data_IF_252649407592
#
_entry.id   IF_252649407592
#
_cell.length_a   1.000
_cell.length_b   1.000
_cell.length_c   1.000
_cell.angle_alpha   90.00
_cell.angle_beta   90.00
_cell.angle_gamma   90.00
#
_symmetry.space_group_name_H-M   'P 1'
#
loop_
_entity.id
_entity.type
_entity.pdbx_description
1 polymer ?
#
# COMPACT_ATOMS: atom_id res chain seq x y z
N UNK A 1 14.63 -14.63 -29.26
CA UNK A 1 15.48 -15.35 -28.36
C UNK A 1 16.09 -14.13 -27.60
N UNK A 2 16.03 -14.47 -26.46
CA UNK A 2 17.24 -13.42 -25.94
C UNK A 2 18.81 -13.91 -25.79
N UNK A 3 19.69 -13.72 -25.75
CA UNK A 3 21.18 -13.98 -25.79
C UNK A 3 21.41 -14.70 -24.31
N UNK A 4 21.98 -15.96 -24.56
CA UNK A 4 22.69 -16.69 -23.88
C UNK A 4 23.78 -15.46 -22.81
N UNK A 5 23.47 -16.52 -21.66
CA UNK A 5 24.58 -15.63 -20.23
C UNK A 5 25.58 -14.37 -20.13
N UNK A 6 26.17 -15.69 -21.21
CA UNK A 6 28.12 -15.18 -21.71
C UNK A 6 27.80 -14.25 -23.27
N UNK A 7 26.77 -13.74 -24.13
CA UNK A 7 26.91 -13.25 -25.34
C UNK A 7 26.58 -12.01 -24.79
N UNK A 8 26.81 -11.36 -26.15
CA UNK A 8 26.86 -9.66 -25.45
C UNK A 8 25.12 -9.28 -25.88
N UNK A 9 24.75 -8.34 -24.89
CA UNK A 9 24.13 -7.77 -24.25
C UNK A 9 23.38 -6.69 -26.06
N UNK A 10 21.77 -7.31 -26.12
CA UNK A 10 21.17 -6.62 -27.20
C UNK A 10 20.89 -4.97 -27.07
N UNK A 11 21.30 -4.43 -25.97
CA UNK A 11 21.26 -3.14 -25.75
C UNK A 11 22.95 -2.05 -26.37
N UNK A 12 23.89 -2.80 -27.00
CA UNK A 12 25.05 -2.28 -27.34
C UNK A 12 25.93 -1.54 -26.01
N UNK A 13 25.82 -1.67 -24.75
CA UNK A 13 26.33 -1.64 -24.21
C UNK A 13 28.12 -2.19 -23.89
N UNK A 14 27.78 -2.80 -24.71
CA UNK A 14 29.32 -4.00 -24.70
C UNK A 14 29.76 -4.53 -23.04
N UNK A 15 28.62 -4.93 -22.44
CA UNK A 15 28.66 -5.42 -21.61
C UNK A 15 28.09 -7.17 -22.24
N UNK A 16 28.82 -8.44 -21.32
CA UNK A 16 27.93 -9.81 -21.27
C UNK A 16 26.38 -9.54 -20.92
N UNK A 17 25.54 -10.60 -21.32
CA UNK A 17 24.10 -10.46 -21.03
C UNK A 17 23.45 -10.58 -19.51
N UNK A 18 23.94 -11.56 -19.29
CA UNK A 18 24.37 -12.17 -17.50
C UNK A 18 24.58 -10.75 -16.88
N UNK A 19 25.41 -9.97 -16.66
CA UNK A 19 25.81 -8.50 -16.54
C UNK A 19 24.96 -7.25 -16.62
N UNK A 20 24.04 -7.52 -17.78
CA UNK A 20 23.64 -6.29 -18.22
C UNK A 20 22.06 -6.48 -17.96
N UNK A 21 21.38 -6.88 -18.74
CA UNK A 21 19.66 -7.18 -18.80
C UNK A 21 19.59 -8.58 -18.59
N UNK A 22 19.94 -9.49 -18.18
CA UNK A 22 19.21 -10.66 -17.68
C UNK A 22 19.19 -10.48 -16.49
N UNK A 23 19.48 -9.80 -15.56
CA UNK A 23 18.75 -9.83 -14.74
C UNK A 23 17.55 -9.09 -13.89
N UNK A 24 17.11 -8.39 -15.49
CA UNK A 24 16.16 -7.59 -15.72
C UNK A 24 14.86 -8.17 -16.26
N UNK A 25 15.27 -9.94 -16.78
CA UNK A 25 14.70 -11.05 -16.81
C UNK A 25 13.28 -11.22 -16.06
N UNK A 26 12.09 -11.08 -16.43
CA UNK A 26 10.81 -11.03 -15.53
C UNK A 26 10.60 -10.20 -14.58
N UNK A 27 11.39 -8.97 -14.30
CA UNK A 27 11.32 -7.93 -13.52
C UNK A 27 9.66 -7.22 -14.01
N UNK A 28 9.42 -5.67 -13.27
CA UNK A 28 8.60 -4.87 -13.72
C UNK A 28 9.28 -4.01 -14.26
N UNK A 29 8.88 -3.72 -15.42
CA UNK A 29 9.64 -2.34 -16.46
C UNK A 29 8.41 -1.25 -16.09
N UNK A 30 8.98 -0.18 -16.19
CA UNK A 30 8.30 1.17 -16.71
C UNK A 30 7.67 1.50 -17.53
N UNK A 31 6.55 1.67 -17.66
CA UNK A 31 5.45 1.77 -18.49
C UNK A 31 5.26 3.39 -19.36
N UNK A 32 4.68 3.57 -20.12
CA UNK A 32 4.32 5.13 -20.20
C UNK A 32 3.21 5.49 -19.04
N UNK A 33 3.39 6.81 -18.62
CA UNK A 33 2.42 7.15 -17.21
C UNK A 33 1.96 8.51 -17.91
N UNK A 34 0.42 8.16 -18.25
CA UNK A 34 -0.51 8.96 -18.84
C UNK A 34 -0.45 10.54 -18.13
N UNK A 35 -0.91 11.52 -18.62
CA UNK A 35 -1.24 13.09 -17.58
C UNK A 35 -2.03 12.81 -16.69
N UNK A 36 -1.51 13.79 -15.48
CA UNK A 36 -2.67 13.75 -14.24
C UNK A 36 -3.89 14.57 -14.57
N UNK A 37 -4.83 13.46 -14.34
CA UNK A 37 -6.31 13.74 -14.37
C UNK A 37 -6.35 14.94 -13.00
N UNK A 38 -7.75 15.98 -14.14
CA UNK A 38 -8.19 16.68 -13.63
C UNK A 38 -9.55 16.13 -12.45
N UNK A 39 -9.05 17.00 -11.19
CA UNK A 39 -10.01 16.84 -10.13
C UNK A 39 -11.51 17.97 -10.30
N UNK A 40 -12.78 17.59 -10.16
CA UNK A 40 -13.61 18.99 -10.14
C UNK A 40 -13.32 19.75 -8.91
N UNK A 41 -14.08 21.06 -9.19
CA UNK A 41 -14.28 22.34 -8.58
C UNK A 41 -14.62 21.95 -7.29
N UNK A 42 -15.78 21.17 -7.40
CA UNK A 42 -17.17 20.94 -6.54
C UNK A 42 -16.43 20.03 -5.41
N UNK A 43 -15.72 18.70 -5.42
CA UNK A 43 -15.17 18.17 -5.17
C UNK A 43 -13.76 18.87 -3.71
N UNK A 44 -13.83 18.95 -2.52
CA UNK A 44 -13.02 19.26 -1.36
C UNK A 44 -11.81 18.49 -1.49
N UNK A 45 -10.46 19.59 -1.79
CA UNK A 45 -9.28 18.96 -1.97
C UNK A 45 -8.63 19.51 -0.54
N UNK A 46 -7.65 18.59 -0.28
CA UNK A 46 -6.81 18.81 0.49
C UNK A 46 -5.94 19.75 0.13
N UNK A 47 -4.89 19.92 1.57
CA UNK A 47 -3.63 21.53 1.14
C UNK A 47 -3.04 21.60 0.51
N UNK A 48 -2.26 20.15 -0.38
CA UNK A 48 -1.41 19.80 -1.10
C UNK A 48 -1.80 19.99 -2.27
N UNK A 49 -2.88 19.63 -2.91
CA UNK A 49 -3.96 18.99 -4.28
C UNK A 49 -3.35 19.98 -4.97
N UNK A 50 -3.53 21.36 -4.73
CA UNK A 50 -3.02 22.42 -5.62
C UNK A 50 -1.19 22.66 -5.76
N UNK A 51 -0.72 22.28 -5.05
CA UNK A 51 1.10 22.89 -5.38
C UNK A 51 2.07 21.48 -5.25
N UNK A 52 1.02 20.37 -4.92
CA UNK A 52 2.20 18.91 -4.44
C UNK A 52 2.51 19.54 -3.16
N UNK A 53 2.82 20.38 -2.84
CA UNK A 53 3.40 20.70 -1.30
C UNK A 53 2.75 20.08 -0.37
N UNK A 54 2.97 19.32 1.09
CA UNK A 54 2.29 19.15 1.89
C UNK A 54 2.93 19.79 2.82
N UNK A 55 1.84 20.83 3.24
CA UNK A 55 2.16 21.13 4.83
C UNK A 55 1.89 20.96 5.86
N UNK A 56 2.69 20.65 7.11
CA UNK A 56 2.57 19.66 8.10
C UNK A 56 1.95 20.85 9.26
N UNK A 57 0.73 19.97 10.22
CA UNK A 57 0.72 20.85 11.30
C UNK A 57 0.78 19.90 12.39
N UNK A 58 0.46 20.37 13.76
CA UNK A 58 0.42 19.20 15.07
C UNK A 58 -0.99 19.42 14.76
N UNK A 59 -1.06 18.08 14.85
CA UNK A 59 -2.65 17.33 14.77
C UNK A 59 -2.46 16.48 16.11
N UNK A 60 -3.95 16.51 16.93
CA UNK A 60 -3.70 15.61 17.98
C UNK A 60 -3.65 14.14 17.29
N UNK A 61 -2.80 13.61 18.13
CA UNK A 61 -2.56 11.77 18.24
C UNK A 61 -4.02 11.25 18.37
N UNK A 62 -4.82 12.00 19.70
CA UNK A 62 -6.19 11.35 19.57
C UNK A 62 -7.43 12.16 19.17
N UNK A 63 -7.99 11.68 18.23
CA UNK A 63 -9.12 12.31 18.15
C UNK A 63 -10.46 12.73 18.76
N UNK A 64 -11.08 13.58 18.28
CA UNK A 64 -12.22 14.01 18.56
C UNK A 64 -13.35 12.92 18.18
N UNK A 65 -14.95 12.53 19.19
CA UNK A 65 -15.71 11.39 18.46
C UNK A 65 -16.06 12.16 17.08
N UNK A 66 -16.64 13.36 16.40
CA UNK A 66 -16.58 14.24 15.38
C UNK A 66 -15.73 13.72 14.35
N UNK A 67 -14.39 13.83 14.74
CA UNK A 67 -12.73 13.40 13.67
C UNK A 67 -13.45 12.43 13.34
N UNK A 68 -13.11 11.23 14.29
CA UNK A 68 -13.98 9.71 13.93
C UNK A 68 -14.87 9.36 13.17
N UNK A 69 -15.78 10.15 13.71
CA UNK A 69 -16.52 9.37 13.13
C UNK A 69 -17.00 9.89 11.05
N UNK A 70 -16.18 11.34 11.03
CA UNK A 70 -15.67 11.60 9.58
C UNK A 70 -15.15 10.88 8.87
N UNK A 71 -13.56 9.80 9.93
CA UNK A 71 -12.77 9.12 9.32
C UNK A 71 -13.56 7.64 9.12
N UNK A 72 -14.45 7.27 10.20
CA UNK A 72 -15.55 6.33 9.71
C UNK A 72 -16.13 5.84 8.23
N UNK A 73 -16.89 7.30 7.80
CA UNK A 73 -16.98 7.59 6.69
C UNK A 73 -15.96 7.34 5.26
N UNK A 74 -14.81 8.02 5.39
CA UNK A 74 -14.20 8.05 4.55
C UNK A 74 -13.22 6.74 4.51
N UNK A 75 -13.00 6.03 5.71
CA UNK A 75 -12.33 4.68 5.77
C UNK A 75 -13.30 3.69 4.67
N UNK A 76 -14.69 3.73 4.80
CA UNK A 76 -15.62 2.68 4.17
C UNK A 76 -15.52 3.54 2.47
N UNK A 77 -15.65 4.50 2.36
CA UNK A 77 -15.37 4.99 0.57
C UNK A 77 -14.39 4.55 -0.11
N UNK A 78 -12.97 4.69 0.92
CA UNK A 78 -11.64 4.28 0.43
C UNK A 78 -11.87 2.32 0.42
N UNK A 79 -12.50 1.86 1.03
CA UNK A 79 -12.58 0.02 1.19
C UNK A 79 -13.93 -0.34 -0.24
N UNK A 80 -14.88 0.49 -0.04
CA UNK A 80 -15.50 0.20 -1.15
C UNK A 80 -14.83 0.50 -2.54
N UNK A 81 -14.09 1.40 -3.14
CA UNK A 81 -13.69 1.84 -4.06
C UNK A 81 -12.33 0.82 -4.12
N UNK A 82 -11.95 0.16 -3.25
CA UNK A 82 -10.62 -0.60 -3.14
C UNK A 82 -11.06 -1.87 -3.85
N UNK A 83 -12.39 -2.82 -2.84
CA UNK A 83 -12.98 -3.43 -3.40
C UNK A 83 -13.26 -3.84 -4.74
N UNK A 84 -14.09 -2.39 -5.65
CA UNK A 84 -14.51 -2.49 -6.74
C UNK A 84 -13.30 -2.73 -7.75
N UNK A 85 -12.54 -1.54 -7.34
CA UNK A 85 -11.00 -1.79 -8.35
C UNK A 85 -10.40 -3.05 -8.23
N UNK A 86 -10.38 -4.03 -7.40
CA UNK A 86 -9.81 -4.99 -7.21
C UNK A 86 -10.74 -6.10 -8.17
N UNK A 87 -12.08 -5.92 -8.70
CA UNK A 87 -12.77 -6.50 -9.23
C UNK A 87 -12.69 -6.37 -10.70
N UNK A 88 -11.43 -5.54 -11.42
CA UNK A 88 -11.09 -5.31 -12.74
C UNK A 88 -9.45 -6.42 -12.82
N UNK A 89 -9.19 -6.72 -11.86
CA UNK A 89 -7.85 -7.54 -11.71
C UNK A 89 -7.68 -8.45 -12.38
N UNK A 90 -7.04 -8.47 -13.19
CA UNK A 90 -7.46 -9.62 -14.59
C UNK A 90 -5.95 -9.51 -15.92
N UNK A 91 -5.47 -10.88 -16.42
CA UNK A 91 -4.83 -10.49 -17.41
C UNK A 91 -5.25 -9.64 -18.50
N UNK A 92 -4.13 -9.08 -19.28
CA UNK A 92 -4.57 -7.98 -20.01
C UNK A 92 -5.34 -6.57 -19.72
N UNK A 93 -5.55 -5.96 -19.04
CA UNK A 93 -5.57 -4.76 -18.17
C UNK A 93 -3.82 -4.01 -17.62
N UNK A 94 -4.39 -2.82 -18.27
CA UNK A 94 -3.43 -2.01 -17.58
C UNK A 94 -3.51 -1.82 -16.39
N UNK A 95 -2.07 -1.14 -15.34
CA UNK A 95 -2.56 -0.34 -14.26
C UNK A 95 -3.16 0.92 -14.29
N UNK A 96 -3.17 2.05 -15.53
CA UNK A 96 -3.88 2.89 -15.80
C UNK A 96 -4.97 2.79 -15.65
N UNK A 97 -5.74 1.78 -16.81
CA UNK A 97 -7.21 1.32 -16.37
C UNK A 97 -7.62 1.49 -15.16
N UNK A 98 -6.87 0.62 -14.34
CA UNK A 98 -6.99 0.62 -12.67
C UNK A 98 -7.63 2.17 -12.50
N UNK A 99 -6.51 2.82 -12.55
CA UNK A 99 -6.01 4.07 -11.87
C UNK A 99 -7.34 5.26 -12.69
N UNK A 100 -7.66 5.47 -13.63
CA UNK A 100 -8.60 5.67 -14.26
C UNK A 100 -10.38 5.38 -13.74
N UNK A 101 -10.60 4.12 -13.32
CA UNK A 101 -11.52 3.36 -12.76
C UNK A 101 -11.98 4.23 -11.19
N UNK A 102 -10.64 4.33 -10.59
CA UNK A 102 -10.60 4.30 -9.17
C UNK A 102 -10.29 6.20 -9.15
N UNK A 103 -10.08 6.98 -9.62
CA UNK A 103 -10.05 8.52 -10.14
C UNK A 103 -11.35 8.55 -10.40
N UNK A 104 -12.10 7.81 -11.28
CA UNK A 104 -13.83 8.41 -11.38
C UNK A 104 -14.76 7.67 -10.29
N UNK A 105 -14.45 6.60 -9.89
CA UNK A 105 -14.65 6.20 -8.21
C UNK A 105 -14.93 7.04 -6.94
N UNK A 106 -14.18 7.44 -6.88
CA UNK A 106 -13.47 9.02 -5.98
C UNK A 106 -14.27 9.83 -6.01
N UNK A 107 -14.50 10.32 -7.36
CA UNK A 107 -14.79 11.54 -7.57
C UNK A 107 -16.31 11.37 -7.46
N UNK A 108 -17.18 10.37 -8.43
CA UNK A 108 -18.17 9.92 -7.64
C UNK A 108 -18.94 9.75 -6.34
N UNK A 109 -17.91 9.70 -5.34
CA UNK A 109 -18.40 9.71 -3.89
C UNK A 109 -18.11 10.90 -3.55
N UNK A 110 -18.24 11.76 -4.20
CA UNK A 110 -17.49 13.44 -3.37
C UNK A 110 -16.30 13.55 -2.85
N UNK A 111 -15.14 12.62 -2.81
CA UNK A 111 -14.12 12.42 -2.50
C UNK A 111 -12.80 12.99 -3.30
N UNK A 112 -11.71 13.24 -2.73
CA UNK A 112 -10.54 13.20 -3.38
C UNK A 112 -9.43 12.41 -3.92
N UNK A 113 -9.18 11.54 -4.67
CA UNK A 113 -7.83 11.10 -4.28
C UNK A 113 -6.66 10.87 -3.56
N UNK A 114 -6.45 10.72 -2.58
CA UNK A 114 -5.39 11.63 -1.90
C UNK A 114 -3.89 11.67 -2.48
N UNK A 115 -3.51 10.48 -3.09
CA UNK A 115 -2.52 10.16 -3.32
C UNK A 115 -2.38 11.47 -4.57
N UNK A 116 -3.07 11.73 -5.34
CA UNK A 116 -3.02 12.99 -6.38
C UNK A 116 -2.10 14.01 -6.33
N UNK A 117 -1.28 14.42 -7.00
CA UNK A 117 -0.50 15.68 -6.46
C UNK A 117 0.19 15.39 -5.20
N UNK A 118 0.20 14.11 -3.98
CA UNK A 118 0.72 14.13 -2.56
C UNK A 118 2.25 14.37 -2.96
N UNK A 119 2.94 15.09 -2.59
CA UNK A 119 4.57 15.59 -3.03
C UNK A 119 4.83 15.45 -4.24
N UNK A 120 3.99 15.45 -5.08
CA UNK A 120 4.01 15.38 -7.12
C UNK A 120 3.96 14.17 -7.76
N UNK A 121 3.13 13.40 -6.80
CA UNK A 121 2.34 11.69 -7.11
C UNK A 121 1.94 11.68 -8.23
N UNK A 122 1.66 11.43 -9.34
CA UNK A 122 1.24 11.42 -10.59
C UNK A 122 -0.05 11.21 -10.73
N UNK A 123 -0.39 10.01 -10.02
CA UNK A 123 -1.99 8.93 -10.25
C UNK A 123 -2.89 9.07 -9.20
N UNK A 124 -3.71 8.56 -8.83
CA UNK A 124 -4.83 8.52 -7.73
C UNK A 124 -4.34 7.50 -7.41
N UNK A 125 -4.04 6.02 -7.30
CA UNK A 125 -3.98 5.11 -6.63
C UNK A 125 -2.16 4.63 -6.64
N UNK A 126 -1.99 3.81 -6.00
CA UNK A 126 -0.82 3.31 -6.42
C UNK A 126 -0.71 1.42 -6.64
N UNK A 127 -0.33 0.98 -7.67
CA UNK A 127 -0.15 -0.09 -8.00
C UNK A 127 1.40 -0.60 -8.23
N UNK A 128 0.84 -1.63 -7.45
CA UNK A 128 2.79 -2.54 -6.84
C UNK A 128 2.64 -3.86 -7.51
N UNK A 129 3.18 -4.36 -8.78
CA UNK A 129 2.95 -5.73 -9.24
C UNK A 129 4.40 -6.29 -8.98
N UNK A 130 4.25 -7.32 -8.74
CA UNK A 130 5.05 -8.59 -8.14
C UNK A 130 6.18 -8.11 -7.15
N UNK A 131 7.67 -7.59 -7.27
CA UNK A 131 8.67 -6.87 -6.57
C UNK A 131 8.64 -5.71 -5.93
N UNK A 132 7.74 -5.06 -6.80
CA UNK A 132 7.78 -3.65 -6.56
C UNK A 132 6.65 -4.03 -4.94
N UNK A 133 7.18 -2.70 -4.12
CA UNK A 133 7.18 -3.05 -2.62
C UNK A 133 5.78 -1.93 -1.95
N UNK A 134 5.90 -0.50 -2.94
CA UNK A 134 4.69 0.17 -2.72
C UNK A 134 5.06 1.78 -3.52
N UNK A 135 4.14 2.46 -3.77
CA UNK A 135 4.43 3.35 -4.71
C UNK A 135 4.63 3.09 -5.72
N UNK A 136 4.06 2.09 -6.37
CA UNK A 136 4.41 2.14 -8.07
C UNK A 136 3.21 2.64 -8.67
N UNK A 137 3.73 3.77 -9.83
CA UNK A 137 3.00 4.22 -10.58
C UNK A 137 2.22 3.78 -11.57
N UNK A 138 0.83 4.30 -12.00
CA UNK A 138 0.01 3.33 -12.89
C UNK A 138 0.37 3.70 -14.03
N UNK A 139 0.65 2.76 -14.99
CA UNK A 139 1.27 3.19 -16.09
C UNK A 139 0.55 2.02 -17.31
N UNK A 140 1.07 2.25 -18.52
CA UNK A 140 0.67 1.47 -19.50
C UNK A 140 1.37 0.04 -19.32
N UNK A 141 1.85 -0.43 -18.72
CA UNK A 141 2.29 -1.74 -18.17
C UNK A 141 0.89 -3.09 -17.98
N UNK A 142 0.90 -4.06 -18.83
CA UNK A 142 -0.43 -5.24 -19.20
C UNK A 142 0.04 -5.69 -17.73
N UNK A 143 -1.29 -6.51 -17.29
CA UNK A 143 -1.23 -7.19 -16.38
C UNK A 143 -0.83 -8.57 -16.87
N UNK A 144 -0.03 -9.32 -16.56
CA UNK A 144 0.31 -10.81 -17.13
C UNK A 144 -0.64 -12.13 -16.34
N UNK A 145 -0.92 -12.75 -16.76
CA UNK A 145 -1.43 -14.29 -16.05
C UNK A 145 -0.06 -14.75 -15.00
N UNK A 146 -0.65 -14.73 -13.58
CA UNK A 146 0.53 -15.34 -12.65
C UNK A 146 0.87 -14.00 -11.95
N UNK A 147 1.00 -13.01 -12.56
CA UNK A 147 0.98 -11.65 -11.35
C UNK A 147 0.68 -11.60 -10.22
N UNK A 148 1.24 -10.79 -9.26
CA UNK A 148 0.24 -10.07 -7.96
C UNK A 148 0.29 -8.83 -7.90
N UNK A 149 -0.89 -8.27 -7.73
CA UNK A 149 -1.07 -6.47 -7.85
C UNK A 149 -1.58 -6.03 -6.42
N UNK A 150 -0.59 -5.35 -5.97
CA UNK A 150 -0.94 -4.55 -4.51
C UNK A 150 -1.85 -3.27 -5.45
N UNK A 151 -2.73 -2.92 -4.78
CA UNK A 151 -3.63 -1.77 -4.60
C UNK A 151 -4.13 -1.11 -3.72
N UNK A 152 -3.47 0.38 -3.55
CA UNK A 152 -3.24 1.21 -2.43
C UNK A 152 -4.33 2.60 -2.37
N UNK A 153 -5.55 2.56 -2.29
CA UNK A 153 -6.41 3.70 -2.02
C UNK A 153 -6.60 4.67 -0.74
N UNK A 154 -6.14 5.66 -0.91
CA UNK A 154 -6.68 6.64 0.22
C UNK A 154 -7.39 7.56 -0.21
N UNK A 155 -8.33 8.22 0.52
CA UNK A 155 -9.91 8.97 0.10
C UNK A 155 -9.73 10.13 0.70
N UNK A 156 -9.95 11.63 0.61
CA UNK A 156 -10.07 12.16 0.98
C UNK A 156 -11.37 12.60 1.06
N UNK A 157 -12.59 13.03 2.36
CA UNK A 157 -13.94 13.08 2.64
C UNK A 157 -14.05 13.53 3.32
N UNK A 158 -14.92 14.56 3.79
CA UNK A 158 -14.97 15.47 4.65
C UNK A 158 -14.36 16.41 5.30
N UNK A 159 -12.88 16.25 5.37
CA UNK A 159 -11.80 16.63 5.91
C UNK A 159 -10.65 15.83 6.42
N UNK A 160 -11.02 14.53 6.38
CA UNK A 160 -10.20 13.52 6.69
C UNK A 160 -9.91 12.80 5.65
N UNK A 161 -8.96 11.80 6.11
CA UNK A 161 -8.15 10.99 5.03
C UNK A 161 -8.52 9.16 5.32
N UNK A 162 -9.26 8.40 4.18
CA UNK A 162 -9.49 7.25 5.18
C UNK A 162 -7.91 6.31 4.11
N UNK A 163 -7.48 5.17 4.47
CA UNK A 163 -6.64 4.51 3.80
C UNK A 163 -6.24 2.86 3.81
N UNK A 164 -6.69 2.55 2.86
CA UNK A 164 -6.56 1.04 2.82
C UNK A 164 -6.17 0.31 1.25
N UNK A 165 -5.40 -1.14 1.35
CA UNK A 165 -4.81 -1.43 0.40
C UNK A 165 -4.93 -3.14 0.38
N UNK A 166 -4.78 -3.81 -0.34
CA UNK A 166 -4.79 -5.33 -0.31
C UNK A 166 -4.45 -5.76 -1.63
N UNK A 167 -3.60 -6.90 -1.89
CA UNK A 167 -2.68 -8.02 -3.05
C UNK A 167 -4.04 -8.16 -3.29
N UNK A 168 -4.37 -8.39 -4.66
CA UNK A 168 -5.27 -9.38 -5.57
C UNK A 168 -4.03 -10.37 -6.41
N UNK A 169 -4.56 -11.74 -6.75
CA UNK A 169 -4.06 -12.42 -7.79
C UNK A 169 -4.63 -11.89 -9.08
N UNK A 170 -3.62 -12.09 -10.15
CA UNK A 170 -3.80 -12.04 -11.59
C UNK A 170 -3.57 -13.43 -12.24
N UNK A 171 -5.26 -14.13 -12.27
CA UNK A 171 -5.42 -15.03 -12.86
C UNK A 171 -5.04 -16.33 -12.34
N UNK A 172 -4.22 -17.34 -12.90
CA UNK A 172 -3.46 -18.06 -12.27
C UNK A 172 -2.17 -17.91 -11.83
N UNK A 173 -1.95 -17.92 -10.32
CA UNK A 173 -0.91 -17.65 -9.70
C UNK A 173 -0.03 -18.70 -9.01
N UNK A 174 1.12 -18.69 -9.13
CA UNK A 174 2.08 -19.99 -8.39
C UNK A 174 1.79 -20.17 -7.02
N UNK A 175 1.60 -21.49 -6.48
CA UNK A 175 1.56 -21.88 -4.89
C UNK A 175 2.36 -20.77 -3.98
N UNK A 176 3.39 -20.58 -4.12
CA UNK A 176 4.24 -19.39 -3.30
C UNK A 176 3.65 -18.25 -3.32
N UNK A 177 2.97 -17.66 -4.30
CA UNK A 177 2.76 -16.57 -4.54
C UNK A 177 1.71 -16.68 -3.79
N UNK A 178 0.75 -17.38 -3.88
CA UNK A 178 -0.14 -17.60 -3.00
C UNK A 178 -0.19 -17.26 -2.20
N UNK A 179 0.54 -18.41 -1.28
CA UNK A 179 1.25 -18.22 -0.15
C UNK A 179 1.42 -16.72 0.47
N UNK A 180 2.38 -15.91 -0.15
CA UNK A 180 2.79 -15.06 0.10
C UNK A 180 1.19 -13.92 0.67
N UNK A 181 0.67 -13.68 -0.35
CA UNK A 181 -0.42 -12.89 -0.31
C UNK A 181 -1.55 -13.34 1.02
N UNK A 182 -1.83 -15.02 1.25
CA UNK A 182 -1.84 -15.29 2.29
C UNK A 182 -1.16 -14.88 3.25
N UNK A 183 -0.31 -15.26 4.04
CA UNK A 183 0.40 -15.08 5.20
C UNK A 183 0.45 -13.37 5.13
N UNK A 184 0.58 -12.44 4.54
CA UNK A 184 0.83 -11.02 4.19
C UNK A 184 -1.15 -10.47 5.20
N UNK A 185 -1.60 -11.52 4.57
CA UNK A 185 -3.21 -10.78 5.30
C UNK A 185 -3.54 -11.23 6.44
N UNK A 186 -2.82 -12.75 6.90
CA UNK A 186 -2.61 -12.90 8.17
C UNK A 186 -1.57 -11.99 9.39
N UNK A 187 -0.90 -11.79 8.77
CA UNK A 187 0.59 -10.86 9.52
C UNK A 187 -0.42 -9.68 9.71
N UNK A 188 -1.41 -8.86 8.69
CA UNK A 188 -1.84 -7.68 9.34
C UNK A 188 -2.74 -7.99 10.43
N UNK A 189 -3.73 -8.89 10.29
CA UNK A 189 -4.92 -9.37 11.16
C UNK A 189 -3.92 -9.67 12.83
N UNK A 190 -2.93 -10.12 12.42
CA UNK A 190 -2.08 -10.19 14.19
C UNK A 190 -1.34 -9.34 14.55
N UNK A 191 -0.81 -7.96 13.41
CA UNK A 191 -0.65 -6.65 13.79
C UNK A 191 -2.16 -5.79 14.53
N UNK A 192 -3.02 -6.03 13.82
CA UNK A 192 -4.56 -5.08 14.22
C UNK A 192 -5.15 -5.70 15.34
N UNK A 193 -4.84 -7.39 15.99
CA UNK A 193 -5.53 -7.92 17.27
C UNK A 193 -4.49 -7.91 18.32
N UNK A 194 -2.91 -7.06 18.24
CA UNK A 194 -2.40 -6.61 18.68
C UNK A 194 -2.80 -5.10 19.57
N UNK A 195 -3.27 -4.72 18.22
CA UNK A 195 -3.47 -2.92 19.47
C UNK A 195 -4.69 -3.41 20.61
N UNK A 196 -4.02 -2.57 21.52
CA UNK A 196 -4.86 -2.70 22.58
C UNK A 196 -4.51 -1.13 23.65
N UNK A 197 -5.32 -0.36 24.06
CA UNK A 197 -5.13 0.43 25.38
C UNK A 197 -3.31 0.36 26.19
N UNK A 198 -2.91 1.31 26.58
CA UNK A 198 -1.86 0.95 27.40
C UNK A 198 -0.66 0.12 26.90
N UNK A 199 -1.14 -0.34 25.67
CA UNK A 199 0.46 -0.97 25.49
C UNK A 199 1.23 -0.28 24.24
N UNK A 200 2.30 -0.62 24.24
CA UNK A 200 3.00 0.05 23.03
C UNK A 200 2.96 0.07 21.54
N UNK A 201 3.22 0.79 21.03
CA UNK A 201 3.08 0.46 19.31
C UNK A 201 4.18 -0.87 18.62
N UNK A 202 5.20 -1.42 19.59
CA UNK A 202 6.09 -2.09 19.49
C UNK A 202 5.67 -3.69 19.11
N UNK A 203 4.21 -3.81 20.12
CA UNK A 203 3.27 -5.01 20.14
C UNK A 203 2.93 -5.05 18.42
N UNK A 204 2.83 -4.56 17.38
CA UNK A 204 2.25 -4.59 16.80
C UNK A 204 3.12 -5.28 15.95
N UNK A 205 4.00 -4.51 15.44
CA UNK A 205 5.33 -4.76 14.98
C UNK A 205 6.02 -6.18 15.57
N UNK A 206 6.05 -6.90 16.78
CA UNK A 206 6.16 -7.88 17.19
C UNK A 206 5.34 -9.14 16.50
N UNK A 207 3.97 -8.84 16.45
CA UNK A 207 3.06 -9.80 16.27
C UNK A 207 3.21 -10.13 14.56
N UNK A 208 3.44 -9.32 13.68
CA UNK A 208 3.68 -9.59 12.73
C UNK A 208 4.69 -10.26 12.61
N UNK A 209 6.05 -9.63 12.76
CA UNK A 209 6.96 -10.33 12.56
C UNK A 209 7.51 -11.83 12.41
N UNK A 210 6.79 -12.02 14.15
CA UNK A 210 6.64 -13.21 14.81
C UNK A 210 6.11 -14.17 14.11
N UNK A 211 4.55 -13.87 13.12
CA UNK A 211 4.15 -14.95 12.05
C UNK A 211 4.84 -14.92 10.88
N UNK A 212 5.42 -13.64 10.06
CA UNK A 212 6.43 -13.74 9.13
C UNK A 212 7.36 -14.92 8.98
N UNK A 213 7.89 -14.85 10.18
CA UNK A 213 9.47 -15.67 10.57
C UNK A 213 8.90 -17.31 10.38
N UNK A 214 7.47 -17.60 11.10
CA UNK A 214 7.15 -19.07 10.75
C UNK A 214 6.85 -19.36 9.21
N UNK A 215 6.65 -18.68 8.04
CA UNK A 215 6.96 -19.07 6.75
C UNK A 215 8.30 -18.75 5.73
N UNK A 216 9.46 -18.24 6.45
CA UNK A 216 10.60 -17.69 6.46
C UNK A 216 10.58 -16.60 5.45
N UNK A 217 9.72 -15.30 5.58
CA UNK A 217 9.17 -14.60 4.92
C UNK A 217 9.64 -13.34 5.42
N UNK A 218 10.10 -12.23 4.65
CA UNK A 218 11.04 -10.83 4.63
C UNK A 218 9.81 -10.08 5.27
N UNK A 219 10.03 -9.03 6.18
CA UNK A 219 9.69 -8.04 6.73
C UNK A 219 10.16 -6.59 6.06
N UNK A 220 9.79 -5.93 5.00
CA UNK A 220 10.46 -4.50 4.90
C UNK A 220 10.37 -3.76 5.95
N UNK A 221 11.42 -2.92 5.78
CA UNK A 221 11.88 -1.74 7.54
C UNK A 221 11.94 -0.30 6.56
N UNK A 222 12.22 -0.09 5.66
CA UNK A 222 12.11 1.21 5.32
C UNK A 222 10.79 2.51 5.07
N UNK A 223 9.63 1.52 4.84
CA UNK A 223 8.02 1.84 4.88
C UNK A 223 7.90 0.95 6.02
N UNK A 224 6.77 2.21 7.04
CA UNK A 224 5.76 1.83 8.17
C UNK A 224 4.18 2.08 8.00
N UNK A 225 3.60 1.94 9.11
CA UNK A 225 2.62 2.50 9.20
C UNK A 225 2.46 3.72 9.81
N UNK A 226 1.50 5.06 9.62
CA UNK A 226 1.36 6.24 9.95
C UNK A 226 0.37 6.42 10.67
N UNK A 227 0.59 7.50 11.41
CA UNK A 227 -0.78 8.21 12.22
C UNK A 227 -1.91 9.03 11.21
N UNK A 228 -2.83 8.83 11.19
CA UNK A 228 -3.65 9.37 9.76
C UNK A 228 -4.91 9.53 10.26
N UNK A 229 -5.38 11.11 9.88
CA UNK A 229 -6.72 11.81 10.03
C UNK A 229 -7.08 12.83 9.14
N UNK A 230 -6.83 14.55 9.65
CA UNK A 230 -6.91 15.32 9.25
C UNK A 230 -6.05 15.52 7.68
N UNK A 231 -4.88 14.70 8.10
CA UNK A 231 -3.08 14.72 7.26
C UNK A 231 -3.47 13.29 7.19
N UNK A 232 -2.90 13.27 6.01
CA UNK A 232 -2.57 11.89 4.99
C UNK A 232 -1.87 11.19 6.26
N UNK A 233 -0.41 11.69 6.27
CA UNK A 233 0.65 11.13 7.30
C UNK A 233 0.75 12.12 8.27
N UNK A 234 0.81 11.73 9.69
CA UNK A 234 1.44 12.13 10.90
C UNK A 234 2.39 11.88 11.50
N UNK A 235 2.96 12.07 12.59
CA UNK A 235 4.14 11.57 13.64
C UNK A 235 4.38 10.39 14.62
N UNK A 236 2.85 9.50 14.35
CA UNK A 236 2.53 8.51 14.84
C UNK A 236 3.09 7.63 13.68
N UNK A 237 4.08 6.68 14.25
CA UNK A 237 4.81 5.78 13.40
C UNK A 237 4.66 3.85 14.02
N UNK A 238 3.99 3.43 12.94
CA UNK A 238 4.10 2.17 13.21
C UNK A 238 4.99 1.17 12.38
N UNK A 239 6.22 0.63 12.91
CA UNK A 239 7.09 -0.24 12.61
C UNK A 239 5.79 -1.98 12.41
N UNK A 240 6.54 -2.35 11.50
CA UNK A 240 5.82 -3.65 10.96
C UNK A 240 6.90 -4.58 11.34
N UNK A 241 7.91 -4.74 11.80
CA UNK A 241 8.91 -5.46 12.58
C UNK A 241 9.02 -4.82 14.18
N UNK A 242 9.70 -5.64 14.72
CA UNK A 242 9.96 -5.78 16.38
C UNK A 242 11.03 -4.60 16.31
N UNK A 243 10.34 -3.54 17.33
CA UNK A 243 11.54 -2.29 18.00
C UNK A 243 11.58 -1.76 18.90
N UNK A 244 12.38 -2.35 19.80
CA UNK A 244 11.42 -2.15 21.90
C UNK A 244 11.54 -0.47 21.60
N UNK A 245 12.68 0.34 20.74
CA UNK A 245 12.15 1.92 21.06
C UNK A 245 10.76 2.41 20.42
N UNK A 246 10.30 1.73 19.48
CA UNK A 246 8.22 1.93 19.61
C UNK A 246 7.97 2.14 20.36
N UNK A 247 8.11 2.84 21.66
CA UNK A 247 7.61 2.70 22.40
C UNK A 247 6.86 3.46 23.11
N UNK A 248 5.81 4.44 22.21
CA UNK A 248 4.96 4.93 22.19
C UNK A 248 3.24 3.98 22.49
N UNK A 249 2.92 4.43 23.56
CA UNK A 249 1.88 3.81 24.18
C UNK A 249 0.37 4.71 23.23
N UNK A 250 -0.08 2.69 22.81
CA UNK A 250 -1.46 3.30 22.13
C UNK A 250 -2.46 3.63 23.16
N UNK A 251 -3.47 4.77 22.72
CA UNK A 251 -4.94 5.20 23.94
C UNK A 251 -5.78 5.48 22.96
N UNK A 252 -6.82 5.41 23.97
CA UNK A 252 -8.03 5.30 22.72
C UNK A 252 -8.59 6.72 22.35
N UNK A 253 -9.06 6.24 21.08
CA UNK A 253 -9.33 7.82 19.85
C UNK A 253 -8.00 7.99 19.53
N UNK A 254 -6.78 7.33 19.37
CA UNK A 254 -5.46 7.14 18.61
C UNK A 254 -6.33 6.78 17.06
N UNK A 255 -5.44 7.07 16.26
CA UNK A 255 -5.83 6.58 14.39
C UNK A 255 -4.64 6.52 13.99
N UNK A 256 -3.96 5.13 13.22
CA UNK A 256 -3.22 4.85 12.40
C UNK A 256 -3.36 3.27 11.36
N UNK A 257 -2.71 3.50 10.29
CA UNK A 257 -2.42 2.59 9.50
C UNK A 257 -1.94 1.29 9.88
N UNK A 258 -2.04 0.13 10.06
CA UNK A 258 -1.27 -0.91 9.71
C UNK A 258 -0.97 -2.07 8.60
N UNK A 259 -0.12 -1.43 7.78
CA UNK A 259 0.29 -2.08 6.15
C UNK A 259 1.66 -2.66 5.74
N UNK A 260 1.41 -4.14 6.64
CA UNK A 260 2.89 -4.89 6.59
C UNK A 260 2.72 -5.11 5.32
N UNK A 261 4.19 -4.98 4.93
CA UNK A 261 4.50 -5.18 3.51
C UNK A 261 5.71 -6.87 3.58
N UNK A 262 5.36 -7.86 2.94
CA UNK A 262 6.06 -8.98 3.71
C UNK A 262 6.46 -9.36 2.13
N UNK A 263 7.82 -10.12 1.86
CA UNK A 263 8.33 -10.28 1.13
C UNK A 263 8.87 -12.10 1.17
N UNK A 264 9.01 -12.46 -0.23
CA UNK A 264 9.60 -13.94 -0.41
C UNK A 264 11.21 -13.91 -0.25
N UNK A 265 11.84 -12.79 0.21
CA UNK A 265 13.04 -12.38 0.29
C UNK A 265 13.59 -11.44 1.55
N UNK A 266 14.59 -11.12 0.86
CA UNK A 266 15.04 -9.86 2.30
C UNK A 266 14.31 -8.90 2.49
N UNK A 267 14.58 -7.85 3.36
CA UNK A 267 13.72 -6.93 3.56
C UNK A 267 14.21 -5.31 2.87
N UNK A 268 15.40 -5.74 2.53
CA UNK A 268 15.99 -4.45 1.61
C UNK A 268 15.22 -3.88 0.38
N UNK A 269 14.99 -3.03 0.25
CA UNK A 269 14.49 -2.30 -1.09
C UNK A 269 15.41 -1.20 -1.58
N UNK A 270 15.56 -1.20 -2.68
CA UNK A 270 16.10 -0.39 -3.53
C UNK A 270 15.01 0.87 -4.36
N UNK A 271 15.06 1.89 -4.88
CA UNK A 271 14.12 2.64 -5.83
C UNK A 271 14.83 2.24 -7.48
N UNK A 272 14.00 2.04 -8.29
CA UNK A 272 13.99 1.04 -8.98
C UNK A 272 13.71 2.09 -10.69
N UNK A 273 13.38 2.84 -10.07
CA UNK A 273 13.07 4.09 -11.45
C UNK A 273 13.29 5.47 -11.10
N UNK A 274 13.98 6.25 -12.13
CA UNK A 274 14.02 7.77 -11.93
C UNK A 274 12.95 8.31 -12.15
N UNK A 275 11.88 8.00 -11.05
CA UNK A 275 10.37 8.57 -10.89
C UNK A 275 10.08 8.86 -9.41
N UNK A 276 11.21 8.97 -8.61
CA UNK A 276 11.28 8.98 -6.96
C UNK A 276 10.57 8.32 -6.08
N UNK A 277 9.49 7.29 -6.59
CA UNK A 277 8.28 6.71 -5.96
C UNK A 277 8.73 5.46 -5.67
N UNK A 278 8.47 4.99 -7.07
CA UNK A 278 8.70 3.01 -7.02
C UNK A 278 9.31 2.49 -6.39
N UNK A 279 9.78 2.09 -5.14
CA UNK A 279 10.14 0.84 -4.45
C UNK A 279 10.18 -0.42 -4.80
N UNK A 280 11.36 -1.21 -4.83
CA UNK A 280 11.26 -2.65 -5.06
C UNK A 280 12.20 -3.51 -4.16
N UNK A 281 11.94 -4.67 -3.85
CA UNK A 281 13.28 -5.31 -3.20
C UNK A 281 14.61 -5.86 -3.83
N UNK A 282 15.13 -5.00 -2.66
CA UNK A 282 16.47 -5.29 -3.58
C UNK A 282 17.41 -6.73 -4.45
N UNK A 283 16.60 -7.56 -3.93
CA UNK A 283 16.93 -8.73 -4.80
C UNK A 283 15.82 -9.32 -5.92
N UNK A 284 14.43 -8.30 -5.75
CA UNK A 284 13.51 -8.30 -6.90
C UNK A 284 12.77 -9.54 -6.66
N UNK A 285 12.86 -10.52 -5.19
CA UNK A 285 11.77 -11.32 -4.95
C UNK A 285 10.43 -10.94 -4.19
N UNK A 286 9.33 -11.40 -4.75
CA UNK A 286 7.94 -10.32 -4.89
C UNK A 286 7.50 -10.22 -3.68
N UNK A 287 6.86 -9.36 -3.56
CA UNK A 287 6.31 -8.72 -2.09
C UNK A 287 4.44 -8.63 -2.46
N UNK A 288 3.88 -8.53 -0.85
CA UNK A 288 2.69 -8.63 -1.02
C UNK A 288 2.41 -7.67 0.36
N UNK A 289 1.50 -7.16 0.16
CA UNK A 289 1.03 -5.90 1.21
C UNK A 289 -0.80 -5.74 1.53
N UNK A 290 -1.09 -5.26 2.75
CA UNK A 290 -2.30 -5.40 3.24
C UNK A 290 -2.36 -4.30 4.23
N UNK A 291 -3.45 -3.60 4.02
CA UNK A 291 -3.60 -2.10 5.60
C UNK A 291 -5.31 -1.54 5.33
N UNK A 292 -5.21 -1.58 7.11
CA UNK A 292 -6.53 -1.08 7.27
C UNK A 292 -5.82 0.19 8.01
N UNK A 293 -6.87 1.04 7.97
CA UNK A 293 -6.98 2.19 8.90
C UNK A 293 -7.98 1.71 10.39
N UNK A 294 -6.70 1.79 11.23
CA UNK A 294 -7.30 1.43 12.52
C UNK A 294 -7.86 2.49 13.56
N UNK A 295 -8.65 2.56 14.59
CA UNK A 295 -8.83 3.74 15.91
C UNK A 295 -9.09 2.46 16.75
N UNK A 296 -8.05 3.09 17.86
CA UNK A 296 -7.83 2.47 19.59
C UNK A 296 -8.78 3.19 20.16
N UNK A 297 -9.19 1.70 20.59
CA UNK A 297 -11.03 1.94 21.67
C UNK A 297 -10.69 1.86 22.83
N UNK A 298 -11.29 1.88 23.65
CA UNK A 298 -11.25 1.84 25.37
C UNK A 298 -10.66 -0.24 25.86
N UNK A 299 -11.14 -0.47 25.08
CA UNK A 299 -11.21 -2.12 25.29
C UNK A 299 -10.18 -2.98 24.52
N UNK A 300 -9.95 -1.69 22.89
CA UNK A 300 -9.00 -2.96 22.01
C UNK A 300 -9.26 -1.76 20.76
N UNK A 301 -9.38 -2.61 19.52
CA UNK A 301 -9.64 -1.99 18.43
C UNK A 301 -10.60 -1.84 17.45
N UNK A 302 -11.31 -0.72 16.33
CA UNK A 302 -12.09 -0.82 15.14
C UNK A 302 -11.67 -0.55 14.40
N UNK A 303 -11.56 -1.38 13.36
CA UNK A 303 -10.79 -1.17 12.11
C UNK A 303 -12.14 -0.68 11.09
N UNK A 304 -11.51 0.84 10.61
CA UNK A 304 -12.19 1.99 10.34
C UNK A 304 -12.75 1.43 8.52
N UNK A 305 -11.69 0.84 8.19
CA UNK A 305 -11.35 0.14 6.34
C UNK A 305 -11.92 -1.38 6.51
N UNK A 306 -12.33 -1.68 7.95
CA UNK A 306 -13.16 -3.25 7.41
C UNK A 306 -14.39 -3.50 6.60
N UNK A 307 -15.23 -2.32 7.27
CA UNK A 307 -16.94 -2.69 6.60
C UNK A 307 -16.98 -2.54 4.78
N UNK A 308 -17.20 -3.69 4.52
CA UNK A 308 -17.16 -4.14 2.88
C UNK A 308 -16.00 -3.58 2.08
N UNK A 309 -15.14 -4.07 2.90
CA UNK A 309 -13.40 -4.42 2.46
C UNK A 309 -13.24 -6.13 1.56
N UNK A 310 -12.00 -5.90 0.51
CA UNK A 310 -11.46 -7.19 0.43
C UNK A 310 -10.99 -8.21 1.93
N UNK A 311 -10.71 -7.76 3.17
CA UNK A 311 -10.56 -8.14 4.16
C UNK A 311 -11.07 -8.02 5.31
N UNK A 312 -12.62 -8.36 5.20
CA UNK A 312 -13.04 -7.47 6.29
C UNK A 312 -13.09 -7.79 8.15
N UNK A 313 -12.46 -9.12 8.36
CA UNK A 313 -12.53 -9.50 9.22
C UNK A 313 -11.11 -11.08 9.49
N UNK A 314 -10.49 -10.83 10.32
CA UNK A 314 -9.23 -11.70 10.30
C UNK A 314 -9.24 -13.35 9.75
N UNK A 315 -8.62 -13.83 8.54
CA UNK A 315 -8.95 -14.79 7.76
C UNK A 315 -9.13 -15.88 8.55
N UNK A 316 -8.64 -16.24 9.74
CA UNK A 316 -9.04 -17.58 10.38
C UNK A 316 -10.73 -17.38 11.46
N UNK A 317 -11.50 -16.49 10.85
CA UNK A 317 -12.43 -16.05 11.13
C UNK A 317 -13.67 -16.29 10.36
N UNK A 318 -12.61 -16.54 9.02
CA UNK A 318 -14.30 -16.75 7.86
C UNK A 318 -14.20 -18.09 7.48
#
# INVERSE_FOLDING_TARGET
MLPQANDACWCGSGRKYKRCHKPMEGRVLQGDITPMRAVPDHIVKPAYAATGQVQRWTEDRVKSPEIIQRMRHAGVVAAEILRLAGEMVRPGITTDEIDVFVHDATIERGAYPSPLNYHGYPKSVCTSANEIICHGIPDSRVLQDGDILNLDVTAYIGGVHGDTNATFLVGDVDPASRQLVQVTEECTWYGIEAVMPGRPLSDIGRAIENHAKKYKLGVVRAFIGHGIGEQFHTDVQVLHYYDERASMIMRPGMTFTIEPMITLGGWQHRMVFDDDWTAATADGKWTAQFEHTCLVTDDGVEVLTAPGSVSPSAPWRR
#
